data_IF_561024446987
#
_entry.id   IF_561024446987
#
_cell.length_a   1.000
_cell.length_b   1.000
_cell.length_c   1.000
_cell.angle_alpha   90.00
_cell.angle_beta   90.00
_cell.angle_gamma   90.00
#
_symmetry.space_group_name_H-M   'P 1'
#
loop_
_entity.id
_entity.type
_entity.pdbx_description
1 polymer ?
#
# COMPACT_ATOMS: atom_id res chain seq x y z
N UNK A 1 4.25 -33.32 -1.54
CA UNK A 1 5.16 -32.77 -1.21
C UNK A 1 4.60 -31.21 -0.62
N UNK A 2 4.44 -31.20 0.66
CA UNK A 2 3.68 -29.60 1.05
C UNK A 2 4.80 -28.59 0.61
N UNK A 3 4.52 -27.54 0.20
CA UNK A 3 4.57 -26.58 -0.58
C UNK A 3 4.82 -25.78 1.07
N UNK A 4 5.68 -25.87 1.80
CA UNK A 4 5.65 -24.58 2.92
C UNK A 4 5.54 -23.26 2.46
N UNK A 5 4.90 -22.83 2.88
CA UNK A 5 4.59 -21.02 2.06
C UNK A 5 5.88 -20.21 2.64
N UNK A 6 6.80 -19.76 1.82
CA UNK A 6 7.33 -18.78 2.32
C UNK A 6 6.56 -17.36 2.42
N UNK A 7 5.69 -17.75 2.84
CA UNK A 7 4.81 -16.16 3.19
C UNK A 7 5.53 -15.24 4.41
N UNK A 8 5.82 -14.40 4.20
CA UNK A 8 6.02 -12.97 4.96
C UNK A 8 5.27 -12.22 5.30
N UNK A 9 4.82 -12.20 6.27
CA UNK A 9 3.63 -11.39 7.08
C UNK A 9 4.74 -10.35 7.67
N UNK A 10 4.14 -8.83 7.27
CA UNK A 10 4.79 -7.51 8.33
C UNK A 10 3.90 -6.19 8.59
N UNK A 11 3.86 -6.30 9.50
CA UNK A 11 2.30 -5.48 9.67
C UNK A 11 2.74 -3.76 10.48
N UNK A 12 2.74 -3.08 9.95
CA UNK A 12 3.00 -1.01 10.32
C UNK A 12 1.85 -1.05 10.60
N UNK A 13 1.61 -0.54 12.22
CA UNK A 13 1.19 0.36 12.59
C UNK A 13 1.43 2.00 12.91
N UNK A 14 0.83 2.85 12.57
CA UNK A 14 1.02 3.97 12.64
C UNK A 14 0.24 4.71 13.36
N UNK A 15 1.05 5.59 15.00
CA UNK A 15 -0.26 5.74 15.46
C UNK A 15 -0.05 7.45 15.67
N UNK A 16 -0.78 8.59 15.62
CA UNK A 16 -1.02 10.01 15.70
C UNK A 16 -1.41 10.43 17.06
N UNK A 17 -1.07 11.20 17.42
CA UNK A 17 -0.97 12.15 18.39
C UNK A 17 -3.05 12.86 18.51
N UNK A 18 -3.30 12.92 17.50
CA UNK A 18 -5.14 13.38 17.31
C UNK A 18 -6.03 11.88 17.56
N UNK A 19 -5.16 10.64 17.54
CA UNK A 19 -5.85 9.28 17.93
C UNK A 19 -6.03 8.64 16.27
N UNK A 20 -5.65 9.45 15.58
CA UNK A 20 -5.77 8.58 13.95
C UNK A 20 -4.61 7.48 13.94
N UNK A 21 -5.44 6.52 13.62
CA UNK A 21 -4.30 4.82 13.58
C UNK A 21 -4.55 4.47 11.96
N UNK A 22 -3.58 4.18 11.58
CA UNK A 22 -3.22 3.54 10.17
C UNK A 22 -2.32 2.64 10.50
N UNK A 23 -2.76 1.27 9.99
CA UNK A 23 -2.18 -0.46 9.62
C UNK A 23 -2.12 -0.63 8.52
N UNK A 24 -1.30 -1.31 7.86
CA UNK A 24 -0.50 -1.66 6.79
C UNK A 24 -0.43 -3.23 7.18
N UNK A 25 -0.87 -4.42 6.34
CA UNK A 25 -0.57 -5.42 6.47
C UNK A 25 -0.31 -5.82 5.14
N UNK A 26 1.06 -6.44 5.36
CA UNK A 26 1.82 -6.71 3.61
C UNK A 26 2.01 -8.12 4.10
N UNK A 27 1.51 -8.90 3.05
CA UNK A 27 1.30 -10.04 3.07
C UNK A 27 2.02 -10.32 1.70
N UNK A 28 3.50 -11.05 1.89
CA UNK A 28 4.71 -11.33 0.65
C UNK A 28 4.47 -12.54 0.57
N UNK A 29 4.40 -12.99 -0.41
CA UNK A 29 4.40 -14.60 -0.98
C UNK A 29 5.70 -14.55 -1.94
N UNK A 30 7.15 -15.64 -1.54
CA UNK A 30 8.38 -15.26 -1.86
C UNK A 30 8.52 -16.65 -2.61
N UNK A 31 9.15 -16.55 -3.32
CA UNK A 31 9.97 -15.51 -4.05
C UNK A 31 9.38 -14.33 -4.79
N UNK A 32 7.94 -14.58 -5.33
CA UNK A 32 7.28 -13.99 -5.90
C UNK A 32 6.33 -12.53 -4.92
N UNK A 33 7.57 -11.48 -5.19
CA UNK A 33 6.89 -9.87 -4.57
C UNK A 33 5.39 -9.61 -5.70
N UNK A 34 4.42 -10.15 -5.28
CA UNK A 34 3.38 -10.00 -6.14
C UNK A 34 2.21 -8.91 -5.59
N UNK A 35 2.15 -7.90 -5.40
CA UNK A 35 1.08 -6.75 -4.69
C UNK A 35 -0.32 -7.35 -5.36
N UNK A 36 -1.37 -7.67 -4.52
CA UNK A 36 -2.87 -8.21 -4.82
C UNK A 36 -3.50 -6.66 -5.28
N UNK A 37 -4.18 -7.09 -6.65
CA UNK A 37 -4.51 -5.60 -7.29
C UNK A 37 -5.75 -5.75 -6.57
N UNK A 38 -6.58 -4.31 -5.94
CA UNK A 38 -7.70 -4.22 -5.70
C UNK A 38 -8.69 -4.36 -6.59
N UNK A 39 -10.15 -4.48 -6.09
CA UNK A 39 -11.31 -4.87 -7.06
C UNK A 39 -12.05 -3.07 -7.82
N UNK A 40 -11.67 -3.68 -9.35
CA UNK A 40 -11.84 -2.37 -10.21
C UNK A 40 -13.13 -2.06 -10.45
N UNK A 41 -14.04 -2.42 -9.50
CA UNK A 41 -15.52 -2.03 -9.42
C UNK A 41 -15.59 -0.54 -8.31
N UNK A 42 -14.42 -0.54 -7.71
CA UNK A 42 -14.57 0.79 -6.43
C UNK A 42 -13.02 1.32 -6.85
N UNK A 43 -12.77 1.45 -8.38
CA UNK A 43 -11.59 2.21 -8.76
C UNK A 43 -12.12 3.78 -9.18
N UNK A 44 -11.71 4.76 -8.55
CA UNK A 44 -12.15 6.34 -8.87
C UNK A 44 -11.48 6.53 -10.19
N UNK A 45 -12.34 7.73 -11.14
CA UNK A 45 -11.42 8.10 -12.67
C UNK A 45 -10.35 8.27 -12.69
N UNK A 46 -9.70 8.69 -11.64
CA UNK A 46 -8.13 9.41 -12.02
C UNK A 46 -7.03 7.52 -12.30
N UNK A 47 -7.83 6.73 -11.92
CA UNK A 47 -7.33 4.94 -11.73
C UNK A 47 -7.46 4.64 -12.90
N UNK A 48 -8.22 5.26 -14.31
CA UNK A 48 -7.99 4.92 -15.31
C UNK A 48 -7.39 4.92 -16.41
N UNK A 49 -6.74 3.79 -17.30
CA UNK A 49 -5.89 3.72 -17.59
C UNK A 49 -5.77 5.19 -18.61
N UNK A 50 -6.49 5.71 -19.53
CA UNK A 50 -6.66 6.34 -20.39
C UNK A 50 -6.45 8.18 -19.46
N UNK A 51 -6.90 8.26 -18.00
CA UNK A 51 -6.23 9.50 -17.65
C UNK A 51 -4.74 9.70 -17.40
N UNK A 52 -4.38 10.29 -17.73
CA UNK A 52 -2.76 11.04 -17.90
C UNK A 52 -1.81 9.56 -17.96
N UNK A 53 -1.91 8.78 -19.57
CA UNK A 53 -1.43 7.58 -19.52
C UNK A 53 0.03 7.88 -19.92
N UNK A 54 0.48 7.34 -19.40
CA UNK A 54 2.55 7.38 -19.58
C UNK A 54 2.62 7.24 -20.92
N UNK A 55 3.94 7.94 -21.26
CA UNK A 55 3.86 8.21 -22.64
C UNK A 55 4.37 7.05 -23.43
N UNK A 56 5.14 5.76 -22.42
CA UNK A 56 5.76 4.64 -23.17
C UNK A 56 4.64 3.38 -22.39
N UNK A 57 3.82 3.84 -22.00
CA UNK A 57 2.73 2.61 -21.45
C UNK A 57 2.22 1.68 -22.79
N UNK A 58 2.95 0.35 -22.49
CA UNK A 58 2.38 -0.46 -23.79
C UNK A 58 0.92 -1.38 -23.31
N UNK A 59 0.09 -0.43 -22.60
CA UNK A 59 -0.97 -1.25 -22.12
C UNK A 59 -1.82 -0.67 -22.82
N UNK A 60 -3.20 -1.26 -23.31
CA UNK A 60 -4.06 -0.54 -24.15
C UNK A 60 -5.46 -0.52 -23.16
N UNK A 61 -6.52 0.13 -22.98
CA UNK A 61 -7.85 0.17 -21.91
C UNK A 61 -8.49 -0.86 -22.67
N UNK A 62 -8.21 -1.48 -23.52
CA UNK A 62 -9.40 -2.72 -24.28
C UNK A 62 -9.26 -4.11 -22.95
N UNK A 63 -7.68 -4.54 -22.56
CA UNK A 63 -6.92 -5.17 -22.01
C UNK A 63 -7.06 -4.63 -20.41
N UNK A 64 -6.75 -3.20 -20.08
CA UNK A 64 -6.75 -2.57 -18.83
C UNK A 64 -7.15 -1.62 -18.86
N UNK A 65 -8.68 -1.60 -18.70
CA UNK A 65 -9.42 -0.42 -18.55
C UNK A 65 -9.11 0.69 -17.14
N UNK A 66 -8.24 0.11 -16.25
CA UNK A 66 -7.36 0.65 -15.31
C UNK A 66 -6.19 1.00 -14.98
N UNK A 67 -5.26 1.63 -14.69
CA UNK A 67 -3.70 1.70 -14.55
C UNK A 67 -3.39 0.88 -13.22
N UNK A 68 -2.84 -0.24 -13.86
CA UNK A 68 -2.32 -1.21 -12.38
C UNK A 68 -1.61 -0.30 -11.47
N UNK A 69 -0.58 0.75 -11.67
CA UNK A 69 -0.36 1.44 -10.92
C UNK A 69 -0.43 2.22 -9.96
N UNK A 70 -1.75 3.15 -11.11
CA UNK A 70 -2.60 3.79 -10.39
C UNK A 70 -3.26 3.17 -9.27
N UNK A 71 -4.19 1.76 -9.81
CA UNK A 71 -4.92 1.37 -8.97
C UNK A 71 -4.46 1.01 -7.46
N UNK A 72 -3.41 0.48 -7.30
CA UNK A 72 -2.21 -0.02 -6.18
C UNK A 72 -2.25 1.56 -5.07
N UNK A 73 -2.13 2.75 -5.72
CA UNK A 73 -2.17 3.78 -5.29
C UNK A 73 -3.47 4.74 -4.71
N UNK A 74 -4.71 3.80 -4.82
CA UNK A 74 -5.81 4.31 -4.46
C UNK A 74 -6.15 4.18 -2.80
N UNK A 75 -5.92 3.15 -2.38
CA UNK A 75 -5.94 3.02 -1.05
C UNK A 75 -5.09 3.57 -0.34
N UNK A 76 -3.62 3.20 -0.59
CA UNK A 76 -2.90 4.33 -0.21
C UNK A 76 -3.00 5.23 0.06
N UNK A 77 -3.15 6.15 -1.04
CA UNK A 77 -3.48 7.83 -0.97
C UNK A 77 -4.45 8.24 -0.40
N UNK A 78 -6.13 7.17 0.00
CA UNK A 78 -7.02 7.75 0.56
C UNK A 78 -6.87 7.78 2.05
N UNK A 79 -6.09 6.79 2.57
CA UNK A 79 -5.68 6.39 3.62
C UNK A 79 -4.48 7.37 4.37
N UNK A 80 -3.31 7.82 4.06
CA UNK A 80 -2.69 8.26 3.80
C UNK A 80 -2.82 10.32 3.77
N UNK A 81 -4.00 10.08 2.94
CA UNK A 81 -4.00 11.72 2.34
C UNK A 81 -4.77 12.18 3.98
N UNK A 82 -5.03 11.17 5.20
CA UNK A 82 -5.80 11.72 6.11
C UNK A 82 -4.96 12.35 6.90
N UNK A 83 -3.55 11.82 6.81
CA UNK A 83 -2.64 12.26 7.86
C UNK A 83 -1.63 13.37 7.47
N UNK A 84 -1.47 14.65 8.46
CA UNK A 84 -0.10 15.42 7.96
C UNK A 84 0.88 15.16 7.96
N UNK A 85 1.96 15.42 7.16
CA UNK A 85 3.00 14.46 6.62
C UNK A 85 4.01 15.12 7.66
N UNK A 86 4.01 15.93 8.32
CA UNK A 86 5.05 16.24 9.48
C UNK A 86 4.82 16.22 10.53
N UNK A 87 3.43 15.64 11.18
CA UNK A 87 2.82 15.37 12.55
C UNK A 87 3.44 14.36 13.04
N UNK A 88 4.22 14.48 14.40
CA UNK A 88 4.88 13.01 14.71
C UNK A 88 3.81 11.71 15.07
N UNK A 89 4.15 10.78 14.93
CA UNK A 89 3.38 9.34 15.04
C UNK A 89 4.60 8.56 15.56
N UNK A 90 3.95 7.80 15.96
CA UNK A 90 4.63 6.18 16.66
C UNK A 90 4.43 5.29 16.11
N UNK A 91 5.38 4.98 15.54
CA UNK A 91 5.66 3.67 14.18
C UNK A 91 5.91 2.43 15.07
N UNK A 92 5.01 1.45 14.46
CA UNK A 92 5.26 -0.24 15.35
C UNK A 92 5.24 -0.36 13.87
N UNK A 93 6.63 -1.52 13.65
CA UNK A 93 6.61 -2.81 12.46
C UNK A 93 6.67 -4.41 13.39
N UNK A 94 6.09 -4.99 12.85
CA UNK A 94 5.83 -6.12 13.78
C UNK A 94 6.23 -7.26 12.18
N UNK A 95 7.35 -8.04 12.65
CA UNK A 95 7.42 -9.34 11.12
C UNK A 95 7.95 -10.76 12.09
N UNK A 96 7.05 -11.49 12.47
CA UNK A 96 7.02 -12.90 12.85
C UNK A 96 7.03 -12.57 14.70
N UNK A 97 8.49 -12.77 15.38
CA UNK A 97 8.57 -12.77 16.69
C UNK A 97 9.37 -11.27 16.83
N UNK A 98 9.71 -10.31 15.67
CA UNK A 98 10.01 -9.36 15.78
C UNK A 98 9.39 -8.13 15.74
N UNK A 99 9.50 -7.39 17.08
CA UNK A 99 8.60 -6.00 16.76
C UNK A 99 9.52 -4.67 16.85
N UNK A 100 9.86 -3.88 16.13
CA UNK A 100 10.53 -2.36 16.19
C UNK A 100 9.51 -1.38 16.47
N UNK A 101 9.38 0.15 17.31
CA UNK A 101 9.04 1.16 17.69
C UNK A 101 10.03 2.02 17.18
N UNK A 102 9.49 2.83 16.89
CA UNK A 102 10.29 4.45 16.25
C UNK A 102 9.20 5.60 16.52
N UNK A 103 9.41 6.65 16.79
CA UNK A 103 8.93 8.07 16.80
C UNK A 103 9.26 8.91 15.92
N UNK A 104 8.67 8.76 14.86
CA UNK A 104 9.27 9.68 13.45
C UNK A 104 8.16 10.76 13.02
N UNK A 105 8.40 11.47 11.58
CA UNK A 105 6.97 11.83 11.17
C UNK A 105 6.57 11.46 10.58
N UNK A 106 4.91 11.61 10.13
CA UNK A 106 3.89 11.25 9.28
C UNK A 106 4.70 10.19 7.91
N UNK A 107 5.70 11.40 7.46
CA UNK A 107 6.10 11.08 5.85
C UNK A 107 7.53 10.01 6.15
N UNK A 108 7.94 10.10 7.39
CA UNK A 108 9.10 9.13 7.08
C UNK A 108 8.02 7.66 7.74
N UNK A 109 7.11 7.44 8.03
CA UNK A 109 6.65 6.22 8.38
C UNK A 109 5.86 5.30 7.28
N UNK A 110 5.50 6.30 6.01
CA UNK A 110 4.87 6.18 4.97
C UNK A 110 5.60 5.70 3.88
#
# INVERSE_FOLDING_TARGET
MPADADNMLVRYSIESEDGSREVFDLDIDLPQVAIKQPDPSSLPEWAELEYHKCQHCPLTKETHPHCPVAALLVDYGQRTGRMVSYTQVDLTVEQGETKTTAKVSAQEAL
#
